data_IF_543368925267
#
_entry.id   IF_543368925267
#
_cell.length_a   1.000
_cell.length_b   1.000
_cell.length_c   1.000
_cell.angle_alpha   90.00
_cell.angle_beta   90.00
_cell.angle_gamma   90.00
#
_symmetry.space_group_name_H-M   'P 1'
#
loop_
_entity.id
_entity.type
_entity.pdbx_description
1 polymer ?
#
# COMPACT_ATOMS: atom_id res chain seq x y z
N UNK A 1 44.11 6.19 35.26
CA UNK A 1 43.16 5.14 34.86
C UNK A 1 41.97 4.68 35.32
N UNK A 2 41.82 5.27 36.01
CA UNK A 2 40.00 5.04 36.62
C UNK A 2 39.56 5.92 35.43
N UNK A 3 40.20 7.05 35.26
CA UNK A 3 39.11 7.89 34.25
C UNK A 3 38.69 7.47 32.84
N UNK A 4 39.33 6.75 32.71
CA UNK A 4 40.05 6.14 31.11
C UNK A 4 38.50 5.04 30.76
N UNK A 5 38.29 4.11 31.90
CA UNK A 5 37.52 3.26 32.08
C UNK A 5 35.64 3.79 32.47
N UNK A 6 35.52 5.02 33.01
CA UNK A 6 34.51 6.02 33.02
C UNK A 6 33.70 6.33 31.51
N UNK A 7 35.02 7.13 30.72
CA UNK A 7 34.67 7.33 29.20
C UNK A 7 34.08 6.13 28.40
N UNK A 8 35.11 5.12 28.81
CA UNK A 8 34.26 4.11 27.65
C UNK A 8 32.88 3.56 28.61
N UNK A 9 32.44 3.49 29.28
CA UNK A 9 30.83 3.30 29.53
C UNK A 9 29.95 4.36 29.36
N UNK A 10 30.34 5.49 29.43
CA UNK A 10 29.15 6.55 28.87
C UNK A 10 29.39 6.90 27.15
N UNK A 11 30.29 5.87 26.66
CA UNK A 11 29.81 5.49 24.85
C UNK A 11 28.54 4.86 24.77
N UNK A 12 29.17 3.77 25.44
CA UNK A 12 27.71 2.71 25.31
C UNK A 12 26.14 3.35 25.31
N UNK A 13 26.52 4.52 26.57
CA UNK A 13 24.77 4.73 26.72
C UNK A 13 24.37 5.13 25.97
N UNK A 14 25.16 6.13 24.69
CA UNK A 14 24.53 7.12 23.48
C UNK A 14 24.36 5.89 22.12
N UNK A 15 24.49 4.57 22.39
CA UNK A 15 24.20 3.89 21.06
C UNK A 15 22.58 3.09 21.16
N UNK A 16 22.07 3.65 21.66
CA UNK A 16 20.63 3.26 22.45
C UNK A 16 19.78 4.64 21.94
N UNK A 17 19.61 4.51 20.34
CA UNK A 17 18.83 5.37 19.52
C UNK A 17 17.36 4.62 19.72
N UNK A 18 16.19 5.15 20.16
CA UNK A 18 14.69 4.78 19.57
C UNK A 18 14.61 5.04 18.49
N UNK A 19 13.83 4.08 17.34
CA UNK A 19 13.66 3.66 16.47
C UNK A 19 12.21 4.42 16.24
N UNK A 20 11.78 5.66 15.60
CA UNK A 20 11.13 6.16 15.39
C UNK A 20 9.74 6.32 13.85
N UNK A 21 8.79 5.09 14.15
CA UNK A 21 7.36 5.12 13.04
C UNK A 21 6.96 6.04 12.87
N UNK A 22 6.17 6.55 11.57
CA UNK A 22 5.79 7.75 11.64
C UNK A 22 4.54 6.94 11.39
N UNK A 23 2.86 7.76 11.98
CA UNK A 23 1.80 7.45 12.17
C UNK A 23 1.05 7.60 10.78
N UNK A 24 0.91 6.56 10.01
CA UNK A 24 0.35 7.08 8.73
C UNK A 24 -0.83 6.99 8.53
N UNK A 25 -1.75 6.33 9.32
CA UNK A 25 -3.11 6.00 9.41
C UNK A 25 -4.20 7.41 9.06
N UNK A 26 -4.11 7.81 9.43
CA UNK A 26 -4.68 9.37 9.10
C UNK A 26 -4.60 9.51 7.57
N UNK A 27 -3.46 8.88 6.85
CA UNK A 27 -3.50 9.32 5.42
C UNK A 27 -4.03 8.54 4.44
N UNK A 28 -4.23 8.66 3.51
CA UNK A 28 -5.16 8.20 2.06
C UNK A 28 -4.05 7.62 1.25
N UNK A 29 -4.06 6.99 -0.09
CA UNK A 29 -3.52 6.94 -1.23
C UNK A 29 -4.44 7.50 -2.20
N UNK A 30 -3.66 8.37 -3.10
CA UNK A 30 -4.33 8.48 -4.39
C UNK A 30 -4.25 7.63 -5.52
N UNK A 31 -5.77 7.00 -6.09
CA UNK A 31 -5.34 6.05 -7.00
C UNK A 31 -5.59 7.25 -8.53
N UNK A 32 -4.48 6.70 -9.17
CA UNK A 32 -4.22 7.24 -10.76
C UNK A 32 -4.96 6.61 -11.47
N UNK A 33 -5.01 5.37 -11.98
CA UNK A 33 -5.67 4.76 -13.05
C UNK A 33 -5.74 3.30 -12.47
N UNK A 34 -7.12 2.52 -12.80
CA UNK A 34 -8.22 2.78 -13.35
C UNK A 34 -9.12 3.72 -12.66
N UNK A 35 -9.33 4.86 -13.50
CA UNK A 35 -10.33 5.89 -12.53
C UNK A 35 -11.98 5.42 -12.15
N UNK A 36 -12.13 6.28 -11.06
CA UNK A 36 -13.73 5.55 -10.71
C UNK A 36 -14.60 5.86 -11.98
N UNK A 37 -15.64 4.84 -12.22
CA UNK A 37 -16.72 4.62 -13.16
C UNK A 37 -15.66 4.43 -14.53
N UNK A 38 -14.71 4.09 -14.69
CA UNK A 38 -13.91 4.26 -16.03
C UNK A 38 -14.49 2.98 -16.57
N UNK A 39 -14.16 3.00 -18.19
CA UNK A 39 -14.44 1.78 -18.88
C UNK A 39 -13.52 1.18 -19.66
N UNK A 40 -13.05 0.37 -19.69
CA UNK A 40 -11.52 -0.39 -20.48
C UNK A 40 -11.63 -1.31 -21.42
N UNK A 41 -11.55 -1.69 -22.38
CA UNK A 41 -10.94 -2.73 -23.48
C UNK A 41 -10.72 -3.67 -22.35
N UNK A 42 -10.72 -5.01 -22.61
CA UNK A 42 -10.34 -6.30 -21.90
C UNK A 42 -9.07 -6.39 -22.26
N UNK A 43 -8.11 -7.00 -21.47
CA UNK A 43 -6.36 -7.30 -21.80
C UNK A 43 -5.83 -6.85 -20.22
N UNK A 44 -4.55 -6.48 -20.54
CA UNK A 44 -3.51 -5.99 -19.48
C UNK A 44 -4.45 -4.65 -19.09
N UNK A 45 -4.69 -4.90 -18.00
CA UNK A 45 -4.83 -3.59 -16.99
C UNK A 45 -4.12 -2.95 -16.01
N UNK A 46 -3.39 -1.81 -16.20
CA UNK A 46 -2.75 -1.42 -15.54
C UNK A 46 -3.08 -0.57 -14.26
N UNK A 47 -2.89 -0.77 -13.09
CA UNK A 47 -3.57 -0.29 -12.28
C UNK A 47 -2.36 1.00 -11.41
N UNK A 48 -2.09 2.10 -11.14
CA UNK A 48 -1.02 2.82 -10.96
C UNK A 48 -1.77 3.48 -9.66
N UNK A 49 -0.68 4.43 -8.52
CA UNK A 49 -1.33 4.88 -7.66
C UNK A 49 0.09 6.03 -7.72
N UNK A 50 -0.29 6.82 -6.54
CA UNK A 50 1.19 7.58 -6.06
C UNK A 50 1.36 6.99 -4.62
N UNK A 51 2.59 6.85 -4.86
CA UNK A 51 3.33 6.59 -3.57
C UNK A 51 3.59 7.34 -2.11
N UNK A 52 2.74 7.13 -1.13
CA UNK A 52 2.82 7.43 0.32
C UNK A 52 4.21 7.33 1.04
N UNK A 53 4.82 8.72 1.45
CA UNK A 53 5.43 9.12 2.13
C UNK A 53 5.66 8.06 3.50
N UNK A 54 6.45 7.50 4.04
CA UNK A 54 6.61 6.45 5.30
C UNK A 54 6.16 5.77 5.09
N UNK A 55 5.71 4.92 4.14
CA UNK A 55 4.70 3.60 3.50
C UNK A 55 6.25 2.67 3.24
N UNK A 56 6.31 1.19 3.46
CA UNK A 56 6.87 0.52 3.12
C UNK A 56 6.29 -0.48 2.15
N UNK A 57 4.88 -0.71 2.03
CA UNK A 57 4.32 -1.17 1.41
C UNK A 57 2.94 -0.85 0.84
N UNK A 58 2.51 -1.74 0.20
CA UNK A 58 0.89 -1.59 -0.44
C UNK A 58 0.30 -2.61 -0.62
N UNK A 59 -0.91 -3.18 0.50
CA UNK A 59 -2.01 -3.96 -0.34
C UNK A 59 -3.00 -3.36 -1.16
N UNK A 60 -2.65 -4.28 -2.18
CA UNK A 60 -3.33 -4.40 -3.60
C UNK A 60 -5.01 -5.19 -3.78
N UNK A 61 -5.71 -5.25 -3.76
CA UNK A 61 -7.04 -6.35 -4.10
C UNK A 61 -8.04 -5.75 -5.27
N UNK A 62 -8.29 -6.93 -6.01
CA UNK A 62 -9.57 -6.32 -7.10
C UNK A 62 -10.33 -7.10 -6.62
N UNK A 63 -11.38 -7.48 -7.03
CA UNK A 63 -12.57 -7.96 -6.83
C UNK A 63 -14.05 -7.81 -8.06
N UNK A 64 -14.66 -8.72 -7.84
CA UNK A 64 -15.41 -8.40 -8.83
C UNK A 64 -17.05 -8.91 -7.95
N UNK A 65 -18.03 -8.75 -8.60
CA UNK A 65 -18.37 -7.30 -8.71
C UNK A 65 -17.85 -6.17 -7.82
N UNK A 66 -17.78 -6.00 -6.96
CA UNK A 66 -17.42 -5.26 -5.88
C UNK A 66 -17.03 -6.16 -4.85
N UNK A 67 -16.74 -5.11 -3.57
CA UNK A 67 -16.01 -5.89 -2.22
C UNK A 67 -17.57 -6.28 -1.39
N UNK A 68 -18.91 -5.74 -1.27
CA UNK A 68 -19.43 -5.86 -0.63
C UNK A 68 -20.26 -7.34 -0.96
N UNK A 69 -20.17 -7.22 -2.63
CA UNK A 69 -20.64 -9.03 -3.00
C UNK A 69 -19.82 -9.54 -4.02
N UNK A 70 -18.52 -9.77 -3.24
CA UNK A 70 -17.57 -10.41 -4.12
C UNK A 70 -18.67 -11.71 -4.72
N UNK A 71 -18.57 -12.02 -5.54
CA UNK A 71 -18.62 -13.26 -6.62
C UNK A 71 -16.77 -14.11 -6.89
N UNK A 72 -16.25 -13.10 -6.63
CA UNK A 72 -14.45 -13.65 -6.76
C UNK A 72 -13.80 -12.45 -6.58
N UNK A 73 -12.87 -12.41 -5.53
CA UNK A 73 -11.65 -12.06 -5.26
C UNK A 73 -10.49 -12.67 -6.15
N UNK A 74 -10.27 -11.39 -7.30
CA UNK A 74 -9.72 -11.71 -8.21
C UNK A 74 -8.05 -11.31 -8.16
N UNK A 75 -7.88 -10.20 -7.41
CA UNK A 75 -6.27 -10.31 -7.11
C UNK A 75 -6.02 -10.18 -5.53
N UNK A 76 -4.97 -10.10 -4.46
CA UNK A 76 -5.03 -10.12 -3.18
C UNK A 76 -3.75 -10.08 -3.44
N UNK A 77 -2.78 -8.97 -3.38
CA UNK A 77 -1.29 -9.15 -3.36
C UNK A 77 -0.64 -7.58 -2.39
N UNK A 78 0.45 -8.03 -2.37
CA UNK A 78 1.31 -7.16 -1.36
C UNK A 78 2.68 -6.57 -2.25
N UNK A 79 2.77 -5.63 -2.66
CA UNK A 79 4.07 -4.76 -3.32
C UNK A 79 4.41 -3.55 -2.92
N UNK A 80 5.33 -3.31 -3.27
CA UNK A 80 6.41 -2.33 -2.68
C UNK A 80 6.12 -1.51 -4.10
N UNK A 81 5.90 -2.15 -4.99
CA UNK A 81 5.78 -1.06 -6.43
C UNK A 81 4.49 -0.11 -6.19
N UNK A 82 4.52 1.16 -7.15
CA UNK A 82 3.19 1.90 -7.13
C UNK A 82 2.61 1.58 -8.63
N UNK A 83 2.91 0.72 -9.29
CA UNK A 83 1.91 -0.22 -10.77
C UNK A 83 1.99 -1.19 -10.56
N UNK A 84 0.95 -2.21 -11.04
CA UNK A 84 0.77 -3.34 -10.86
C UNK A 84 -0.02 -3.79 -12.61
N UNK A 85 0.14 -4.71 -13.07
CA UNK A 85 -0.57 -4.97 -14.58
C UNK A 85 -0.92 -6.82 -14.06
N UNK A 86 -2.23 -6.77 -14.37
CA UNK A 86 -3.21 -7.50 -14.41
C UNK A 86 -4.00 -7.70 -15.50
N UNK A 87 -4.29 -9.09 -16.14
CA UNK A 87 -5.54 -9.48 -17.14
C UNK A 87 -6.81 -9.65 -16.53
N UNK A 88 -7.53 -8.82 -17.49
CA UNK A 88 -8.60 -9.28 -16.91
C UNK A 88 -9.78 -9.07 -18.39
N UNK A 89 -10.74 -10.20 -17.54
CA UNK A 89 -12.04 -10.09 -18.84
C UNK A 89 -13.09 -9.05 -18.89
N UNK A 90 -14.06 -9.46 -19.65
CA UNK A 90 -15.08 -8.69 -19.54
C UNK A 90 -15.51 -8.77 -17.91
N UNK A 91 -16.50 -7.34 -18.01
CA UNK A 91 -17.15 -7.71 -16.32
C UNK A 91 -16.61 -6.39 -15.88
N UNK A 92 -17.50 -6.09 -14.32
CA UNK A 92 -17.68 -5.06 -13.39
C UNK A 92 -16.59 -5.58 -12.31
N UNK A 93 -15.85 -4.56 -11.73
CA UNK A 93 -14.89 -4.72 -10.80
C UNK A 93 -14.34 -3.81 -9.74
N UNK A 94 -14.10 -3.45 -8.90
CA UNK A 94 -13.77 -2.52 -7.79
C UNK A 94 -12.14 -2.87 -8.01
N UNK A 95 -11.32 -2.05 -7.20
CA UNK A 95 -9.64 -2.21 -7.02
C UNK A 95 -9.58 -1.05 -5.60
N UNK A 96 -8.82 -1.69 -5.07
CA UNK A 96 -8.58 -1.28 -3.45
C UNK A 96 -7.12 -1.06 -3.24
N UNK A 97 -6.49 0.19 -2.35
CA UNK A 97 -5.23 0.02 -1.67
C UNK A 97 -5.13 0.40 -0.58
N UNK A 98 -3.84 0.48 0.48
CA UNK A 98 -3.73 0.41 1.65
C UNK A 98 -2.44 0.36 1.71
N UNK A 99 -1.87 1.66 2.54
CA UNK A 99 -0.17 1.60 2.80
C UNK A 99 -0.15 1.05 4.07
N UNK A 100 0.97 0.56 4.07
CA UNK A 100 1.62 -0.36 5.75
C UNK A 100 2.95 -0.09 5.81
N UNK A 101 3.16 0.42 7.29
CA UNK A 101 4.60 0.32 7.46
C UNK A 101 4.51 -0.38 8.59
N UNK A 102 5.51 -0.34 9.64
CA UNK A 102 5.88 -1.37 10.85
C UNK A 102 4.70 -1.50 11.77
N UNK A 103 4.22 -0.05 11.93
CA UNK A 103 3.40 -0.24 12.61
C UNK A 103 2.10 0.10 12.67
N UNK A 104 2.06 0.57 11.66
CA UNK A 104 0.60 1.34 10.80
C UNK A 104 0.21 1.26 9.72
N UNK A 105 -1.20 1.26 9.19
CA UNK A 105 -1.84 1.18 7.81
C UNK A 105 -2.76 2.26 7.80
N UNK A 106 -2.82 2.65 6.51
CA UNK A 106 -4.06 3.36 6.15
C UNK A 106 -5.32 2.69 5.62
N UNK A 107 -6.21 3.54 5.84
CA UNK A 107 -7.85 3.36 5.01
C UNK A 107 -7.34 2.29 3.53
N UNK A 108 -7.87 1.76 3.15
CA UNK A 108 -8.70 1.76 1.91
C UNK A 108 -8.83 2.96 1.15
N UNK A 109 -8.52 3.08 -0.05
CA UNK A 109 -9.04 3.85 -1.07
C UNK A 109 -9.54 2.81 -2.53
N UNK A 110 -10.80 3.33 -2.24
CA UNK A 110 -11.33 2.04 -3.51
C UNK A 110 -11.80 3.30 -5.10
N UNK A 111 -11.63 2.65 -6.02
CA UNK A 111 -12.41 2.70 -7.42
C UNK A 111 -13.06 1.67 -7.88
N UNK A 112 -14.07 1.95 -8.57
CA UNK A 112 -14.77 1.06 -9.39
C UNK A 112 -14.46 1.39 -11.14
N UNK A 113 -14.75 0.05 -11.49
CA UNK A 113 -14.52 0.54 -13.45
C UNK A 113 -14.79 -1.18 -13.97
N UNK A 114 -15.37 -0.88 -15.09
CA UNK A 114 -16.05 -1.83 -16.35
C UNK A 114 -14.73 -2.05 -17.26
N UNK A 115 -14.73 -3.23 -17.43
CA UNK A 115 -14.20 -3.95 -18.15
C UNK A 115 -14.93 -4.39 -19.49
N UNK A 116 -14.56 -4.05 -20.59
CA UNK A 116 -16.07 -4.20 -22.00
C UNK A 116 -15.25 -5.77 -22.59
#
# INVERSE_FOLDING_TARGET
MKKILFTILLLFIISCEAIFVENISSKSITLIAPSDASKLPSGIINFNWNSLEDSQDYHLQIASPNFSNATQIVLDTITISTSFNKELSAGKYEWRIKAKNLEYETGYTTNSFTVN
#
